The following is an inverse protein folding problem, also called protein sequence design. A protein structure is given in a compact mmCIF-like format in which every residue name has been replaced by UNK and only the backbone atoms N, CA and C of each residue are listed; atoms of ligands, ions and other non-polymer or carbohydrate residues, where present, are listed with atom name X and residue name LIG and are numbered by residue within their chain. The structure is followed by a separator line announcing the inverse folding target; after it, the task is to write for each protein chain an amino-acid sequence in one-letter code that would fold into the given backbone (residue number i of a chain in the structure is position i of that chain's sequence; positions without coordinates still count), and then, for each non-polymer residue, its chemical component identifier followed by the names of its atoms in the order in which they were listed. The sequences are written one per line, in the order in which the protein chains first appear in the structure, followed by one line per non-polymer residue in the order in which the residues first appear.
data_IF_602718553096
#
_entry.id   IF_602718553096
#
_cell.length_a   1.000
_cell.length_b   1.000
_cell.length_c   1.000
_cell.angle_alpha   90.00
_cell.angle_beta   90.00
_cell.angle_gamma   90.00
#
_symmetry.space_group_name_H-M   'P 1'
#
loop_
_entity.id
_entity.type
_entity.pdbx_description
1 polymer ?
#
# COMPACT_ATOMS: atom_id res chain seq x y z
N UNK A 1 18.29 -27.20 3.56
CA UNK A 1 19.77 -25.75 2.85
C UNK A 1 19.27 -25.35 1.69
N UNK A 2 18.68 -24.21 1.22
CA UNK A 2 18.30 -23.79 0.38
C UNK A 2 19.11 -23.24 -0.13
N UNK A 3 19.18 -23.67 -1.98
CA UNK A 3 19.97 -22.70 -2.63
C UNK A 3 19.34 -20.91 -2.62
N UNK A 4 20.32 -19.93 -2.72
CA UNK A 4 20.02 -18.98 -3.26
C UNK A 4 19.22 -18.81 -4.26
N UNK A 5 18.21 -17.47 -4.77
CA UNK A 5 18.04 -17.11 -5.78
C UNK A 5 19.35 -17.61 -6.85
N UNK A 6 19.00 -17.94 -7.57
CA UNK A 6 20.18 -17.86 -9.16
C UNK A 6 20.47 -16.63 -9.40
N UNK A 7 21.53 -16.72 -9.65
CA UNK A 7 22.19 -15.03 -9.75
C UNK A 7 21.75 -15.46 -11.03
N UNK A 8 21.62 -14.33 -12.11
CA UNK A 8 20.95 -14.14 -13.20
C UNK A 8 22.27 -15.57 -13.92
N UNK A 9 21.82 -16.05 -14.83
CA UNK A 9 22.60 -16.96 -15.73
C UNK A 9 23.62 -16.11 -16.48
N UNK A 10 24.79 -16.64 -16.16
CA UNK A 10 26.21 -16.47 -16.76
C UNK A 10 25.75 -15.80 -18.44
N UNK A 11 25.73 -14.52 -18.18
CA UNK A 11 25.87 -13.74 -19.64
C UNK A 11 26.87 -14.72 -20.71
N UNK A 12 26.26 -15.95 -21.05
CA UNK A 12 27.26 -16.14 -22.15
C UNK A 12 27.70 -15.08 -23.28
N UNK A 13 28.72 -14.66 -24.14
CA UNK A 13 29.08 -13.73 -25.14
C UNK A 13 27.65 -13.50 -25.67
N UNK A 14 26.72 -12.29 -25.20
CA UNK A 14 26.18 -11.25 -26.33
C UNK A 14 26.61 -11.06 -27.60
N UNK A 15 25.89 -11.96 -28.32
CA UNK A 15 26.30 -11.08 -30.25
C UNK A 15 26.01 -9.92 -30.34
N UNK A 16 26.27 -9.09 -31.00
CA UNK A 16 25.51 -7.70 -31.65
C UNK A 16 24.19 -7.85 -31.95
N UNK A 17 23.94 -9.46 -32.33
CA UNK A 17 22.50 -10.38 -32.68
C UNK A 17 21.55 -10.00 -31.60
N UNK A 18 21.95 -10.81 -30.72
CA UNK A 18 21.17 -10.64 -29.78
C UNK A 18 20.92 -9.27 -28.85
N UNK A 19 21.65 -8.49 -28.60
CA UNK A 19 21.32 -7.06 -28.06
C UNK A 19 20.71 -6.71 -28.89
N UNK A 20 20.30 -6.78 -29.84
CA UNK A 20 19.47 -5.86 -31.47
C UNK A 20 18.13 -6.92 -31.35
N UNK A 21 18.31 -8.02 -30.77
CA UNK A 21 17.11 -8.62 -30.40
C UNK A 21 16.38 -8.14 -29.19
N UNK A 22 17.15 -8.06 -28.31
CA UNK A 22 16.92 -7.75 -26.91
C UNK A 22 15.99 -6.29 -26.71
N UNK A 23 16.23 -5.68 -27.84
CA UNK A 23 16.55 -4.05 -27.88
C UNK A 23 14.95 -4.11 -28.55
N UNK A 24 14.62 -4.48 -29.27
CA UNK A 24 12.35 -4.70 -29.68
C UNK A 24 12.02 -4.90 -28.20
N UNK A 25 12.21 -5.22 -27.27
CA UNK A 25 11.78 -5.36 -26.10
C UNK A 25 11.05 -3.79 -25.58
N UNK A 26 12.30 -3.09 -25.63
CA UNK A 26 12.21 -1.32 -25.44
C UNK A 26 11.10 -0.32 -26.33
N UNK A 27 10.69 0.29 -25.70
CA UNK A 27 9.76 1.19 -25.97
C UNK A 27 11.00 2.19 -27.02
N UNK A 28 10.50 2.92 -28.43
CA UNK A 28 11.48 3.30 -28.89
C UNK A 28 12.54 4.54 -28.65
N UNK A 29 12.12 5.37 -27.29
CA UNK A 29 13.01 6.40 -27.36
C UNK A 29 14.61 5.23 -26.66
N UNK A 30 14.32 4.49 -25.08
CA UNK A 30 14.92 3.45 -24.65
C UNK A 30 15.93 2.86 -25.56
N UNK A 31 14.93 2.14 -26.34
CA UNK A 31 15.58 1.00 -27.47
C UNK A 31 16.93 1.66 -27.99
N UNK A 32 16.97 3.02 -28.13
CA UNK A 32 17.96 3.83 -28.66
C UNK A 32 19.41 3.89 -28.26
N UNK A 33 19.00 4.44 -26.90
CA UNK A 33 19.64 4.76 -25.70
C UNK A 33 20.39 3.66 -25.05
N UNK A 34 19.82 1.94 -25.46
CA UNK A 34 20.17 1.04 -24.68
C UNK A 34 21.21 0.41 -25.41
N UNK A 35 20.69 0.14 -27.30
CA UNK A 35 21.68 -0.17 -27.85
C UNK A 35 23.06 0.83 -27.70
N UNK A 36 22.99 1.98 -27.30
CA UNK A 36 24.23 2.70 -27.47
C UNK A 36 24.87 2.08 -25.77
N UNK A 37 24.45 1.77 -25.13
CA UNK A 37 25.00 1.37 -23.82
C UNK A 37 25.29 0.23 -23.84
N UNK A 38 24.94 -1.16 -24.31
CA UNK A 38 25.55 -1.84 -24.64
C UNK A 38 26.70 -1.89 -25.66
N UNK A 39 26.88 -0.87 -26.63
CA UNK A 39 28.06 -1.10 -27.71
C UNK A 39 29.19 -0.13 -26.91
N UNK A 40 28.84 0.44 -26.21
CA UNK A 40 30.15 1.28 -25.41
C UNK A 40 30.41 0.19 -24.34
N UNK A 41 29.80 -0.67 -23.63
CA UNK A 41 30.03 -1.51 -23.02
C UNK A 41 31.09 -2.84 -23.42
N UNK A 42 31.26 -2.92 -25.06
CA UNK A 42 31.82 -4.34 -25.89
C UNK A 42 31.39 -5.64 -25.09
N UNK A 43 32.15 -6.39 -24.65
CA UNK A 43 32.74 -7.69 -24.32
C UNK A 43 32.55 -7.28 -22.73
N UNK A 44 32.97 -6.42 -22.18
CA UNK A 44 32.30 -6.42 -20.90
C UNK A 44 31.35 -6.86 -19.92
N UNK A 45 31.29 -8.72 -19.57
CA UNK A 45 29.86 -9.08 -19.21
C UNK A 45 29.72 -8.20 -18.01
N UNK A 46 29.87 -7.91 -16.56
CA UNK A 46 29.37 -6.72 -15.75
C UNK A 46 29.02 -5.26 -15.81
N UNK A 47 29.51 -5.01 -17.06
CA UNK A 47 29.04 -3.86 -17.57
C UNK A 47 27.63 -4.32 -18.50
N UNK A 48 27.61 -5.23 -19.15
CA UNK A 48 26.20 -5.83 -19.56
C UNK A 48 25.45 -6.15 -18.87
N UNK A 49 25.40 -6.41 -17.84
CA UNK A 49 24.93 -7.31 -16.54
C UNK A 49 24.47 -5.90 -15.94
N UNK A 50 25.06 -4.91 -16.00
CA UNK A 50 24.46 -3.73 -14.98
C UNK A 50 23.65 -2.63 -15.89
N UNK A 51 24.04 -2.96 -17.38
CA UNK A 51 22.88 -2.08 -18.42
C UNK A 51 21.20 -3.32 -18.91
N UNK A 52 21.29 -4.29 -18.30
CA UNK A 52 20.30 -4.95 -18.78
C UNK A 52 19.54 -4.96 -17.46
N UNK A 53 20.26 -4.96 -15.90
CA UNK A 53 19.42 -4.70 -15.00
C UNK A 53 19.22 -2.93 -15.08
N UNK A 54 19.55 -2.51 -15.44
CA UNK A 54 19.02 -0.96 -15.41
C UNK A 54 17.96 -0.51 -16.81
N UNK A 55 17.63 -1.42 -17.53
CA UNK A 55 16.41 -1.41 -18.98
C UNK A 55 15.94 -2.18 -18.23
N UNK A 56 16.14 -3.63 -17.88
CA UNK A 56 15.16 -4.54 -17.47
C UNK A 56 14.06 -4.64 -16.34
N UNK A 57 14.95 -4.44 -15.38
CA UNK A 57 14.77 -4.54 -13.89
C UNK A 57 13.48 -4.49 -13.73
N UNK A 58 12.26 -3.35 -14.45
CA UNK A 58 11.06 -2.98 -14.13
C UNK A 58 10.94 -2.87 -15.62
N UNK A 59 9.18 -3.95 -15.65
CA UNK A 59 8.62 -4.21 -16.94
C UNK A 59 7.49 -2.93 -17.08
N UNK A 60 7.50 -1.82 -17.19
CA UNK A 60 6.41 -1.06 -17.76
C UNK A 60 5.81 -1.45 -18.41
N UNK A 61 3.85 -1.52 -18.46
CA UNK A 61 3.11 -2.00 -19.91
C UNK A 61 1.90 -1.19 -19.31
N UNK A 62 0.82 -0.90 -19.94
CA UNK A 62 -0.26 -1.09 -20.38
C UNK A 62 -1.29 -2.05 -20.43
N UNK A 63 -0.73 -3.56 -20.94
CA UNK A 63 -1.06 -4.20 -20.97
C UNK A 63 -2.03 -4.04 -22.44
N UNK A 64 -1.73 -3.55 -23.43
CA UNK A 64 -2.77 -2.90 -24.11
C UNK A 64 -1.63 -2.68 -25.66
N UNK A 65 -1.74 -2.48 -26.89
CA UNK A 65 -1.26 -2.44 -28.17
C UNK A 65 -0.09 -2.88 -28.50
N UNK A 66 0.80 -1.68 -28.14
CA UNK A 66 2.47 -2.37 -28.34
C UNK A 66 3.22 -2.72 -27.40
N UNK A 67 2.33 -2.15 -25.78
CA UNK A 67 3.28 -2.97 -24.71
C UNK A 67 2.66 -4.59 -24.48
N UNK A 68 1.55 -5.17 -24.84
CA UNK A 68 0.92 -6.41 -25.19
C UNK A 68 1.97 -7.18 -26.19
N UNK A 69 1.89 -6.85 -27.68
CA UNK A 69 3.12 -7.23 -28.01
C UNK A 69 4.28 -7.57 -27.41
N UNK A 70 5.14 -6.26 -27.13
CA UNK A 70 6.34 -6.39 -26.24
C UNK A 70 6.25 -7.78 -25.27
N UNK A 71 5.13 -8.04 -24.23
CA UNK A 71 4.62 -8.49 -23.55
C UNK A 71 4.90 -10.13 -23.86
N UNK A 72 4.20 -10.15 -25.50
CA UNK A 72 3.71 -11.65 -25.62
C UNK A 72 5.68 -11.98 -26.35
N UNK A 73 6.15 -11.03 -26.90
CA UNK A 73 7.85 -11.06 -27.03
C UNK A 73 8.30 -12.20 -25.92
N UNK A 74 8.55 -10.78 -25.11
CA UNK A 74 8.98 -11.68 -23.95
C UNK A 74 8.63 -13.02 -23.39
N UNK A 75 7.11 -13.11 -23.52
CA UNK A 75 6.25 -14.48 -23.52
C UNK A 75 7.68 -15.83 -24.24
N UNK A 76 8.39 -15.34 -25.00
CA UNK A 76 8.65 -16.31 -26.34
C UNK A 76 9.88 -17.03 -25.50
N UNK A 77 10.27 -18.25 -25.84
CA UNK A 77 11.59 -18.79 -24.49
C UNK A 77 12.79 -18.41 -24.92
N UNK A 78 13.14 -17.87 -26.61
CA UNK A 78 14.44 -17.14 -26.67
C UNK A 78 14.97 -15.65 -25.46
N UNK A 79 13.37 -15.36 -24.98
CA UNK A 79 14.12 -14.26 -24.13
C UNK A 79 14.03 -14.25 -22.65
N UNK A 80 14.37 -15.91 -22.37
CA UNK A 80 14.86 -16.25 -20.80
C UNK A 80 15.64 -15.41 -20.38
N UNK A 81 16.85 -15.29 -20.73
CA UNK A 81 17.81 -14.33 -20.18
C UNK A 81 17.17 -13.08 -19.68
N UNK A 82 16.60 -12.42 -20.58
CA UNK A 82 16.05 -11.22 -20.32
C UNK A 82 14.49 -11.31 -19.21
N UNK A 83 14.14 -12.33 -19.32
CA UNK A 83 13.10 -12.58 -18.09
C UNK A 83 13.65 -13.23 -16.44
N UNK A 84 14.56 -13.12 -16.83
CA UNK A 84 15.14 -13.33 -15.43
C UNK A 84 15.66 -12.01 -14.66
N UNK A 85 15.82 -11.02 -15.74
CA UNK A 85 15.88 -9.78 -14.90
C UNK A 85 14.97 -8.63 -14.74
N UNK A 86 14.03 -9.11 -14.73
CA UNK A 86 12.42 -8.53 -14.49
C UNK A 86 12.13 -8.88 -12.93
N UNK A 87 12.29 -7.82 -12.49
CA UNK A 87 12.03 -8.12 -10.68
C UNK A 87 10.91 -6.59 -10.43
N UNK A 88 10.34 -5.91 -11.20
CA UNK A 88 9.04 -5.28 -10.62
C UNK A 88 8.67 -4.88 -12.23
N UNK A 89 7.53 -5.35 -12.01
CA UNK A 89 5.77 -4.94 -13.01
C UNK A 89 5.04 -3.94 -12.84
N UNK A 90 5.37 -3.10 -13.83
CA UNK A 90 4.46 -1.97 -13.66
C UNK A 90 3.65 -1.94 -14.51
N UNK A 91 2.60 -1.90 -13.94
CA UNK A 91 0.85 -1.77 -14.59
C UNK A 91 0.73 -0.50 -14.34
N UNK A 92 0.08 0.54 -15.50
CA UNK A 92 -0.47 1.88 -15.27
C UNK A 92 -1.14 2.10 -16.68
N UNK A 93 -1.94 2.83 -16.74
CA UNK A 93 -2.63 3.58 -17.98
C UNK A 93 -2.03 5.09 -17.77
N UNK A 94 -1.90 5.63 -18.93
CA UNK A 94 -0.97 6.31 -19.42
C UNK A 94 -2.32 8.15 -19.55
N UNK A 95 -3.03 8.26 -18.69
CA UNK A 95 -3.93 8.96 -18.69
C UNK A 95 -3.39 10.52 -19.07
N UNK A 96 -2.74 10.93 -18.11
CA UNK A 96 -1.48 12.27 -18.26
C UNK A 96 -0.63 12.45 -19.39
N UNK A 97 -0.42 11.39 -20.24
CA UNK A 97 0.20 11.80 -21.50
C UNK A 97 -0.73 12.62 -22.90
N UNK A 98 -2.05 12.19 -22.66
CA UNK A 98 -2.91 12.82 -23.31
C UNK A 98 -3.35 14.26 -22.62
N UNK A 99 -3.00 15.60 -23.86
CA UNK A 99 -3.33 16.51 -23.50
C UNK A 99 -4.18 17.24 -23.21
N UNK A 100 -4.84 18.36 -22.98
CA UNK A 100 -5.82 18.63 -22.58
C UNK A 100 -6.56 18.72 -23.60
N UNK A 101 -6.41 18.70 -24.73
CA UNK A 101 -7.79 19.02 -26.04
C UNK A 101 -7.58 17.99 -26.78
N UNK A 102 -7.28 16.94 -26.97
CA UNK A 102 -7.51 15.78 -27.38
C UNK A 102 -7.61 14.52 -27.71
N UNK A 103 -8.62 13.74 -28.00
CA UNK A 103 -9.15 12.16 -27.96
C UNK A 103 -9.96 12.16 -26.80
N UNK A 104 -11.10 11.60 -27.00
CA UNK A 104 -11.87 10.71 -26.56
C UNK A 104 -11.63 9.47 -26.05
N UNK A 105 -11.75 9.42 -24.97
CA UNK A 105 -10.97 8.20 -23.57
C UNK A 105 -11.12 7.23 -24.54
N UNK A 106 -12.18 6.50 -25.33
CA UNK A 106 -12.46 5.37 -26.09
C UNK A 106 -12.04 5.56 -26.94
N UNK A 107 -11.00 6.35 -27.42
CA UNK A 107 -10.19 6.32 -29.10
C UNK A 107 -8.66 6.29 -28.75
N UNK A 108 -7.96 6.25 -27.21
CA UNK A 108 -6.83 6.06 -26.87
C UNK A 108 -6.59 4.72 -26.54
N UNK A 109 -5.44 4.36 -27.17
CA UNK A 109 -4.90 3.39 -27.19
C UNK A 109 -4.05 2.63 -25.76
N UNK A 110 -3.72 3.98 -25.18
CA UNK A 110 -3.27 4.14 -24.04
C UNK A 110 -3.88 4.21 -22.70
N UNK A 111 -4.82 5.05 -23.10
CA UNK A 111 -5.97 4.94 -21.33
C UNK A 111 -6.49 3.44 -21.57
N UNK A 112 -6.69 3.19 -19.98
CA UNK A 112 -7.12 1.85 -19.66
C UNK A 112 -9.05 1.62 -20.31
N UNK A 113 -9.56 0.39 -21.00
CA UNK A 113 -11.27 0.97 -21.64
C UNK A 113 -11.85 0.71 -20.15
N UNK A 114 -12.90 1.38 -19.95
CA UNK A 114 -13.55 1.02 -18.64
C UNK A 114 -15.18 0.55 -19.11
N UNK A 115 -15.90 -0.17 -18.22
CA UNK A 115 -17.30 -0.37 -18.13
C UNK A 115 -17.99 0.50 -17.79
N UNK A 116 -19.62 0.44 -17.97
CA UNK A 116 -20.67 1.62 -17.79
C UNK A 116 -20.19 1.86 -16.24
N UNK A 117 -19.87 0.80 -15.26
CA UNK A 117 -19.94 1.33 -14.15
C UNK A 117 -18.46 1.76 -13.06
N UNK A 118 -17.59 2.06 -14.32
CA UNK A 118 -16.49 3.17 -13.88
C UNK A 118 -15.17 1.41 -14.18
N UNK A 119 -15.40 0.66 -14.04
CA UNK A 119 -14.59 -0.52 -13.91
C UNK A 119 -13.53 -1.03 -14.60
N UNK A 120 -12.29 -1.26 -14.60
CA UNK A 120 -11.05 -1.40 -15.77
C UNK A 120 -11.99 -2.37 -16.71
N UNK A 121 -12.24 -2.47 -17.82
CA UNK A 121 -12.57 -3.75 -19.01
C UNK A 121 -11.67 -4.69 -19.25
N UNK A 122 -11.00 -5.32 -17.96
CA UNK A 122 -9.95 -6.52 -17.90
C UNK A 122 -10.20 -7.34 -19.50
N UNK A 123 -10.97 -7.79 -19.76
CA UNK A 123 -11.16 -8.51 -20.84
C UNK A 123 -10.87 -8.01 -22.36
N UNK A 124 -10.09 -6.59 -22.14
CA UNK A 124 -9.75 -5.72 -22.84
C UNK A 124 -8.18 -5.16 -23.52
N UNK A 125 -8.02 -6.24 -21.80
CA UNK A 125 -6.45 -6.17 -21.65
C UNK A 125 -5.74 -7.36 -21.42
N UNK A 126 -4.42 -7.45 -21.85
CA UNK A 126 -3.60 -8.62 -22.15
C UNK A 126 -3.58 -9.28 -20.83
N UNK A 127 -4.31 -9.09 -19.49
CA UNK A 127 -4.49 -9.67 -18.14
C UNK A 127 -4.42 -10.73 -17.71
N UNK A 128 -4.73 -12.05 -19.10
CA UNK A 128 -4.74 -13.42 -18.66
C UNK A 128 -3.44 -13.94 -19.60
N UNK A 129 -3.11 -13.19 -20.03
CA UNK A 129 -1.16 -13.86 -20.99
C UNK A 129 -0.49 -13.37 -19.89
N UNK A 130 -0.65 -12.16 -19.14
CA UNK A 130 0.73 -11.69 -17.74
C UNK A 130 0.02 -12.77 -16.86
N UNK A 131 -1.02 -12.87 -16.56
CA UNK A 131 -1.49 -14.31 -15.46
C UNK A 131 -0.66 -15.35 -15.56
N UNK A 132 -0.65 -16.08 -16.84
CA UNK A 132 -0.30 -17.22 -17.24
C UNK A 132 1.36 -17.50 -17.32
N UNK A 133 1.50 -16.09 -17.41
CA UNK A 133 3.12 -16.22 -17.23
C UNK A 133 3.63 -15.84 -16.03
N UNK A 134 3.30 -15.30 -14.79
CA UNK A 134 2.96 -15.58 -13.33
C UNK A 134 3.17 -16.90 -12.82
N UNK A 135 1.71 -17.53 -13.50
CA UNK A 135 1.51 -18.88 -12.88
C UNK A 135 2.48 -19.98 -13.24
N UNK A 136 2.66 -19.64 -14.41
CA UNK A 136 3.70 -20.68 -14.97
C UNK A 136 5.47 -20.42 -14.64
N UNK A 137 5.29 -19.14 -13.55
CA UNK A 137 6.39 -19.08 -13.39
C UNK A 137 7.40 -18.41 -14.40
N UNK A 138 6.97 -18.13 -15.38
CA UNK A 138 8.22 -17.63 -16.33
C UNK A 138 8.77 -16.41 -16.23
N UNK A 139 7.79 -15.37 -15.78
CA UNK A 139 8.25 -14.33 -14.63
C UNK A 139 8.43 -14.70 -13.40
N UNK A 140 8.89 -14.12 -12.59
CA UNK A 140 9.24 -14.17 -11.58
C UNK A 140 9.46 -13.04 -10.67
N UNK A 141 8.78 -11.83 -10.61
CA UNK A 141 8.92 -10.25 -10.39
C UNK A 141 9.08 -10.48 -8.48
N UNK A 142 9.84 -9.79 -7.81
CA UNK A 142 9.82 -9.86 -6.84
C UNK A 142 8.81 -8.95 -6.28
N UNK A 143 7.91 -7.99 -7.12
CA UNK A 143 6.75 -7.07 -6.97
C UNK A 143 6.23 -6.77 -7.94
N UNK A 144 4.80 -6.50 -7.91
CA UNK A 144 3.75 -5.86 -8.94
C UNK A 144 3.08 -4.69 -8.52
N UNK A 145 3.07 -4.06 -9.04
CA UNK A 145 2.75 -2.47 -9.00
C UNK A 145 1.76 -2.16 -9.93
N UNK A 146 0.36 -1.88 -9.77
CA UNK A 146 -0.80 -1.51 -10.56
C UNK A 146 -1.20 -0.02 -9.89
N UNK A 147 -1.48 1.15 -11.08
CA UNK A 147 -1.57 2.02 -10.90
C UNK A 147 -2.97 2.39 -11.49
N UNK A 148 -4.49 2.98 -11.03
CA UNK A 148 -5.13 3.36 -12.27
C UNK A 148 -5.33 4.59 -11.82
N UNK A 149 -4.96 5.11 -12.82
CA UNK A 149 -5.42 6.88 -12.95
C UNK A 149 -6.46 7.08 -13.61
N UNK A 150 -7.63 7.90 -12.86
CA UNK A 150 -8.40 8.16 -14.08
C UNK A 150 -8.33 9.55 -14.20
N UNK A 151 -8.82 9.84 -15.74
CA UNK A 151 -9.22 11.25 -16.10
C UNK A 151 -9.53 12.34 -15.41
N UNK A 152 -8.75 13.10 -15.04
CA UNK A 152 -8.77 14.45 -13.91
C UNK A 152 -10.34 15.27 -14.89
N UNK A 153 -10.71 14.83 -16.11
CA UNK A 153 -11.33 15.73 -16.93
C UNK A 153 -13.06 15.00 -16.22
N UNK A 154 -13.34 13.43 -16.16
CA UNK A 154 -14.01 12.71 -15.75
C UNK A 154 -14.65 13.43 -14.59
N UNK A 155 -15.58 14.42 -14.62
CA UNK A 155 -16.82 14.78 -13.07
C UNK A 155 -17.40 13.53 -12.76
N UNK A 156 -17.04 12.37 -12.21
CA UNK A 156 -17.30 11.25 -11.67
C UNK A 156 -16.52 11.00 -9.88
N UNK A 157 -17.70 10.76 -9.66
CA UNK A 157 -17.47 10.65 -7.90
C UNK A 157 -16.39 10.29 -7.76
N UNK A 158 -15.59 10.56 -6.25
CA UNK A 158 -14.12 10.01 -5.56
C UNK A 158 -14.24 8.43 -5.81
N UNK A 159 -12.71 8.30 -5.76
CA UNK A 159 -12.75 7.21 -6.56
C UNK A 159 -13.18 6.07 -5.56
N UNK A 160 -13.40 4.99 -5.79
CA UNK A 160 -13.46 3.49 -5.12
C UNK A 160 -12.43 2.64 -5.24
N UNK A 161 -11.81 2.53 -4.51
CA UNK A 161 -10.03 2.12 -4.84
C UNK A 161 -10.83 0.26 -5.15
N UNK A 162 -11.58 -0.40 -4.76
CA UNK A 162 -12.21 -1.45 -5.23
C UNK A 162 -12.94 -1.92 -6.25
N UNK A 163 -13.15 -0.66 -6.92
CA UNK A 163 -13.38 -0.43 -7.95
C UNK A 163 -12.72 -0.86 -9.71
N UNK A 164 -11.23 0.12 -8.77
CA UNK A 164 -10.02 -0.46 -9.98
C UNK A 164 -9.27 -1.59 -9.28
N UNK A 165 -9.23 -2.05 -7.95
CA UNK A 165 -8.85 -3.39 -7.44
C UNK A 165 -9.41 -4.55 -7.85
N UNK A 166 -10.19 -4.25 -9.05
CA UNK A 166 -10.85 -6.06 -9.33
C UNK A 166 -9.96 -6.20 -10.60
N UNK A 167 -9.18 -5.10 -11.30
CA UNK A 167 -8.18 -5.70 -12.22
C UNK A 167 -7.35 -6.10 -11.32
N UNK A 168 -6.69 -5.71 -10.21
CA UNK A 168 -5.73 -6.53 -9.39
C UNK A 168 -6.33 -7.72 -8.92
N UNK A 169 -7.02 -7.86 -9.16
CA UNK A 169 -8.00 -9.35 -8.66
C UNK A 169 -7.96 -10.05 -9.90
N UNK A 170 -8.22 -9.89 -10.33
CA UNK A 170 -8.15 -10.68 -11.99
C UNK A 170 -6.55 -10.97 -12.40
N UNK A 171 -5.52 -10.36 -11.72
CA UNK A 171 -4.28 -10.78 -12.49
C UNK A 171 -4.00 -11.41 -11.08
N UNK A 172 -3.92 -10.90 -9.89
CA UNK A 172 -3.35 -11.96 -8.97
C UNK A 172 -4.27 -12.99 -8.22
N UNK A 173 -5.60 -13.23 -8.07
CA UNK A 173 -6.18 -14.33 -7.93
C UNK A 173 -6.08 -15.98 -8.94
N UNK A 174 -5.56 -16.71 -8.45
CA UNK A 174 -4.93 -17.67 -9.33
C UNK A 174 -3.79 -17.48 -10.41
N UNK A 175 -3.26 -16.44 -10.05
CA UNK A 175 -1.65 -16.23 -10.86
C UNK A 175 -0.29 -17.43 -9.39
N UNK A 176 -1.10 -17.41 -8.83
CA UNK A 176 -0.41 -18.68 -7.50
C UNK A 176 0.77 -17.84 -7.08
N UNK A 177 0.75 -16.64 -6.57
CA UNK A 177 1.43 -16.02 -6.23
C UNK A 177 1.75 -16.30 -4.55
N UNK A 178 2.97 -16.07 -4.58
CA UNK A 178 3.27 -16.15 -2.72
C UNK A 178 3.64 -14.65 -2.43
N UNK A 179 2.50 -13.67 -1.50
CA UNK A 179 2.44 -12.59 -0.72
C UNK A 179 3.28 -12.36 0.41
N UNK A 180 4.10 -11.43 0.66
CA UNK A 180 4.43 -11.31 1.72
C UNK A 180 4.23 -9.74 2.31
N UNK A 181 3.65 -8.61 1.15
CA UNK A 181 3.44 -7.37 1.94
C UNK A 181 2.14 -6.80 0.96
N UNK A 182 1.64 -6.49 1.51
CA UNK A 182 0.27 -6.02 0.23
C UNK A 182 -0.16 -4.18 0.24
N UNK A 183 -0.05 -3.56 -0.26
CA UNK A 183 -0.87 -1.97 -0.33
C UNK A 183 -1.96 -1.83 -1.28
N UNK A 184 -2.97 -1.26 -0.72
CA UNK A 184 -3.66 -0.96 -1.36
C UNK A 184 -3.92 0.79 -1.43
N UNK A 185 -3.77 1.63 -1.72
CA UNK A 185 -3.60 2.98 -1.43
C UNK A 185 -4.96 3.75 -2.71
N UNK A 186 -4.68 5.12 -2.04
CA UNK A 186 -5.50 6.49 -3.18
C UNK A 186 -4.74 7.34 -3.15
N UNK A 187 -3.22 7.83 -3.39
CA UNK A 187 -2.18 8.37 -3.29
C UNK A 187 -2.62 10.07 -3.94
N UNK A 188 -3.71 10.28 -4.12
CA UNK A 188 -4.76 11.55 -4.94
C UNK A 188 -6.34 11.24 -5.09
N UNK A 189 -7.07 11.96 -5.15
CA UNK A 189 -8.56 12.05 -5.73
C UNK A 189 -8.44 11.34 -6.92
N UNK A 190 -7.61 10.86 -7.81
CA UNK A 190 -7.71 10.41 -9.16
C UNK A 190 -6.85 9.20 -9.36
N UNK A 191 -6.22 9.16 -8.29
CA UNK A 191 -5.27 7.79 -8.21
C UNK A 191 -5.36 6.63 -7.60
N UNK A 192 -5.65 5.36 -7.69
CA UNK A 192 -5.89 3.98 -6.61
C UNK A 192 -4.40 3.34 -7.30
N UNK A 193 -3.64 2.97 -6.27
CA UNK A 193 -2.38 2.36 -6.12
C UNK A 193 -2.36 0.92 -5.53
N UNK A 194 -2.40 -0.63 -6.48
CA UNK A 194 -2.34 -1.78 -5.86
C UNK A 194 -0.57 -1.84 -5.34
N UNK A 195 -0.21 -2.29 -4.81
CA UNK A 195 1.13 -3.26 -5.00
C UNK A 195 1.62 -4.65 -4.15
N UNK A 196 1.96 -5.42 -4.38
CA UNK A 196 2.07 -6.88 -3.71
C UNK A 196 3.65 -7.19 -3.93
N UNK A 197 4.25 -7.26 -2.64
CA UNK A 197 5.49 -7.46 -2.85
C UNK A 197 5.71 -9.27 -2.39
N UNK A 198 6.63 -10.07 -3.57
CA UNK A 198 6.52 -11.37 -3.59
C UNK A 198 7.35 -12.31 -2.93
N UNK A 199 7.50 -13.21 -2.54
CA UNK A 199 8.68 -14.08 -2.23
C UNK A 199 9.39 -14.73 -3.10
N UNK A 200 10.33 -14.81 -3.77
CA UNK A 200 10.68 -15.40 -4.55
C UNK A 200 10.69 -16.83 -4.19
N UNK A 201 11.34 -17.44 -3.24
CA UNK A 201 11.04 -18.96 -2.62
C UNK A 201 9.94 -19.51 -2.69
N UNK A 202 8.79 -18.87 -2.74
CA UNK A 202 7.30 -19.58 -2.76
C UNK A 202 6.40 -19.50 -3.32
N UNK A 203 6.98 -18.68 -5.03
CA UNK A 203 6.34 -18.34 -5.72
C UNK A 203 5.63 -20.13 -6.38
N UNK A 204 4.40 -20.13 -6.63
CA UNK A 204 4.12 -20.74 -7.29
C UNK A 204 3.37 -22.39 -6.72
N UNK A 205 3.48 -22.19 -5.01
CA UNK A 205 3.27 -23.01 -4.23
C UNK A 205 1.63 -23.08 -3.72
N UNK A 206 0.78 -22.26 -4.06
CA UNK A 206 -0.78 -22.09 -3.54
C UNK A 206 -0.44 -21.36 -2.20
N UNK A 207 0.15 -20.46 -2.09
CA UNK A 207 0.31 -19.90 -0.50
C UNK A 207 -0.58 -18.66 -0.53
N UNK A 208 -0.97 -18.24 -1.39
CA UNK A 208 -1.65 -16.88 -1.74
C UNK A 208 -0.65 -16.04 -0.43
N UNK A 209 -1.81 -15.26 -0.19
CA UNK A 209 -1.44 -14.60 1.28
C UNK A 209 -0.97 -15.03 2.60
N UNK A 210 -0.62 -16.44 2.61
CA UNK A 210 -0.31 -16.89 3.75
C UNK A 210 0.97 -16.39 4.66
N UNK A 211 2.05 -16.24 3.55
CA UNK A 211 2.88 -14.77 3.77
C UNK A 211 3.12 -13.37 4.32
N UNK A 212 1.60 -12.97 4.15
CA UNK A 212 1.65 -11.13 4.46
C UNK A 212 1.97 -11.16 6.25
N UNK A 213 3.09 -10.21 5.99
CA UNK A 213 3.09 -10.00 7.37
C UNK A 213 3.08 -8.10 7.41
N UNK A 214 2.79 -7.84 6.36
CA UNK A 214 2.62 -6.19 6.29
C UNK A 214 1.26 -6.02 5.58
N UNK A 215 0.04 -5.44 5.72
CA UNK A 215 -0.76 -4.68 4.74
C UNK A 215 -1.01 -3.32 5.07
N UNK A 216 -1.41 -2.41 3.78
CA UNK A 216 -1.94 -1.09 3.99
C UNK A 216 -3.32 -0.86 3.38
N UNK A 217 -4.55 -0.71 3.65
CA UNK A 217 -5.26 -1.06 3.27
C UNK A 217 -6.40 0.45 3.32
N UNK A 218 -6.62 1.50 1.81
CA UNK A 218 -7.27 2.60 2.47
C UNK A 218 -9.02 2.16 1.72
N UNK A 219 -10.00 2.46 2.33
CA UNK A 219 -11.24 2.09 1.96
C UNK A 219 -11.76 3.46 1.58
N UNK A 220 -13.13 3.11 0.79
CA UNK A 220 -13.98 4.31 0.22
C UNK A 220 -15.09 4.37 0.85
N UNK A 221 -15.95 5.64 0.70
CA UNK A 221 -17.41 5.54 1.45
C UNK A 221 -18.54 4.82 0.70
N UNK A 222 -18.14 4.45 -0.47
CA UNK A 222 -19.58 4.28 -2.05
C UNK A 222 -19.83 2.44 -1.66
N UNK A 223 -20.47 2.49 -1.03
CA UNK A 223 -21.80 1.44 -1.27
C UNK A 223 -21.13 -0.35 -1.16
N UNK A 224 -19.90 -0.53 -0.73
CA UNK A 224 -19.75 -2.02 -0.81
C UNK A 224 -19.37 -1.88 0.30
N UNK A 225 -19.38 -3.17 1.31
CA UNK A 225 -19.74 -3.35 2.80
C UNK A 225 -18.33 -4.23 2.71
N UNK A 226 -18.12 -4.84 1.40
CA UNK A 226 -17.22 -6.11 1.10
C UNK A 226 -15.93 -5.87 0.49
N UNK A 227 -15.24 -5.76 1.55
CA UNK A 227 -13.51 -5.35 0.49
C UNK A 227 -13.20 -7.30 0.09
N UNK A 228 -12.97 -7.20 -0.52
CA UNK A 228 -12.41 -8.31 -1.08
C UNK A 228 -11.12 -8.29 -0.35
N UNK A 229 -10.18 -7.70 -1.12
CA UNK A 229 -9.38 -7.16 -0.23
C UNK A 229 -8.93 -7.35 1.27
N UNK A 230 -9.69 -7.02 1.77
CA UNK A 230 -9.60 -6.95 3.14
C UNK A 230 -10.27 -8.59 3.27
N UNK A 231 -11.15 -9.08 3.59
CA UNK A 231 -11.28 -10.51 3.59
C UNK A 231 -9.98 -11.03 3.20
N UNK A 232 -9.87 -11.02 2.28
CA UNK A 232 -8.69 -12.17 1.54
C UNK A 232 -7.32 -11.86 2.67
N UNK A 233 -6.94 -10.36 3.03
CA UNK A 233 -5.62 -10.50 3.94
C UNK A 233 -6.37 -10.97 5.29
N UNK A 234 -7.61 -10.75 5.98
CA UNK A 234 -7.35 -10.25 7.40
C UNK A 234 -8.36 -11.94 7.66
N UNK A 235 -8.78 -12.69 6.98
CA UNK A 235 -8.90 -14.22 7.12
C UNK A 235 -8.22 -15.71 6.75
N UNK A 236 -7.14 -14.93 5.67
CA UNK A 236 -6.43 -16.02 5.07
C UNK A 236 -4.68 -15.03 5.25
N UNK A 237 -4.20 -14.25 5.89
CA UNK A 237 -3.19 -13.56 6.41
C UNK A 237 -2.65 -14.13 7.74
N UNK A 238 -2.40 -15.71 8.39
CA UNK A 238 -1.93 -15.82 9.53
C UNK A 238 -1.15 -15.22 10.58
N UNK A 239 0.10 -14.84 8.98
CA UNK A 239 1.37 -14.20 9.41
C UNK A 239 1.27 -12.98 9.52
N UNK A 240 0.18 -11.89 9.43
CA UNK A 240 -0.03 -10.75 9.61
C UNK A 240 0.31 -10.08 10.85
N UNK A 241 1.16 -9.15 10.74
CA UNK A 241 1.98 -8.85 11.92
C UNK A 241 1.79 -6.87 12.26
N UNK A 242 1.75 -6.08 10.95
CA UNK A 242 1.73 -4.82 10.69
C UNK A 242 0.61 -4.07 9.81
N UNK A 243 -0.59 -3.78 10.43
CA UNK A 243 -1.88 -3.69 9.52
C UNK A 243 -1.40 -1.59 9.83
N UNK A 244 -2.11 -1.30 8.43
CA UNK A 244 -3.13 0.25 8.60
C UNK A 244 -3.81 0.03 7.71
N UNK A 245 -5.01 1.05 8.53
CA UNK A 245 -6.13 0.79 7.89
C UNK A 245 -6.23 2.87 7.50
N UNK A 246 -6.77 2.78 6.94
CA UNK A 246 -7.01 3.86 6.29
C UNK A 246 -8.27 4.44 5.35
N UNK A 247 -8.88 5.92 5.07
CA UNK A 247 -10.63 5.63 4.76
C UNK A 247 -10.61 7.00 4.19
N UNK A 248 -10.87 7.21 2.43
CA UNK A 248 -10.32 8.41 2.22
C UNK A 248 -11.38 9.84 2.59
N UNK A 249 -12.39 9.81 3.14
CA UNK A 249 -13.29 10.52 3.94
C UNK A 249 -13.46 10.11 5.15
N UNK A 250 -13.54 11.41 6.39
CA UNK A 250 -14.02 10.72 7.32
C UNK A 250 -15.12 10.39 7.33
N UNK A 251 -16.04 9.29 7.42
CA UNK A 251 -17.16 9.00 7.40
C UNK A 251 -17.86 9.91 8.81
N UNK A 252 -18.70 10.55 7.90
CA UNK A 252 -19.98 11.20 9.11
C UNK A 252 -21.22 9.74 9.29
N UNK A 253 -21.26 8.72 8.74
CA UNK A 253 -21.86 7.53 8.78
C UNK A 253 -20.72 6.07 8.96
N UNK A 254 -20.76 5.94 10.41
CA UNK A 254 -20.26 4.54 10.11
C UNK A 254 -21.07 3.27 9.76
N UNK A 255 -20.50 3.13 8.39
CA UNK A 255 -20.77 1.53 7.51
C UNK A 255 -19.65 1.18 7.97
N UNK A 256 -19.30 0.38 9.03
CA UNK A 256 -18.50 -0.71 9.27
C UNK A 256 -18.62 -1.92 8.54
N UNK A 257 -17.48 -2.33 8.35
CA UNK A 257 -17.54 -3.31 7.02
C UNK A 257 -18.09 -4.69 7.56
N UNK A 258 -18.63 -5.52 7.46
CA UNK A 258 -18.92 -6.65 7.72
C UNK A 258 -18.32 -7.32 8.73
N UNK A 259 -16.99 -7.79 7.78
CA UNK A 259 -15.36 -8.11 8.41
C UNK A 259 -15.56 -7.39 10.22
N UNK A 260 -15.59 -6.74 10.42
CA UNK A 260 -15.37 -5.44 12.12
C UNK A 260 -16.75 -6.32 12.70
N UNK A 261 -17.59 -6.18 11.85
CA UNK A 261 -18.80 -6.21 12.73
C UNK A 261 -18.84 -8.15 13.40
N UNK A 262 -18.28 -8.84 12.62
CA UNK A 262 -18.48 -10.50 12.66
C UNK A 262 -17.75 -10.99 13.31
N UNK A 263 -17.50 -10.75 14.60
CA UNK A 263 -16.30 -11.09 15.67
C UNK A 263 -15.62 -12.43 15.16
N UNK A 264 -14.76 -11.58 13.97
CA UNK A 264 -13.47 -12.26 13.02
C UNK A 264 -12.65 -12.29 14.47
N UNK A 265 -11.88 -13.66 13.86
CA UNK A 265 -10.75 -13.52 15.18
C UNK A 265 -9.40 -12.58 14.21
N UNK A 266 -9.00 -12.00 15.05
CA UNK A 266 -8.14 -10.71 14.15
C UNK A 266 -6.59 -11.10 14.39
N UNK A 267 -5.85 -11.12 13.80
CA UNK A 267 -4.50 -11.23 13.92
C UNK A 267 -3.74 -11.01 15.02
N UNK A 268 -3.01 -11.51 15.62
CA UNK A 268 -2.20 -10.88 16.29
C UNK A 268 -1.19 -9.95 15.87
N UNK A 269 -1.17 -8.71 16.20
CA UNK A 269 -0.43 -7.67 15.33
C UNK A 269 0.40 -7.27 16.34
N UNK A 270 1.27 -6.98 15.45
CA UNK A 270 2.70 -6.14 16.45
C UNK A 270 2.63 -4.64 15.77
N UNK A 271 2.02 -4.40 15.30
CA UNK A 271 1.56 -2.97 14.80
C UNK A 271 0.54 -2.59 14.14
N UNK A 272 -0.08 -1.64 14.34
CA UNK A 272 -1.59 -1.31 14.25
C UNK A 272 -1.19 0.40 13.89
N UNK A 273 -1.80 0.83 12.90
CA UNK A 273 -2.13 2.28 12.30
C UNK A 273 -3.79 2.41 11.45
N UNK A 274 -4.40 3.32 12.47
CA UNK A 274 -5.66 3.83 11.68
C UNK A 274 -5.43 5.46 11.44
N UNK A 275 -6.28 5.83 10.81
CA UNK A 275 -6.18 6.72 9.69
C UNK A 275 -7.70 7.21 9.48
N UNK A 276 -7.93 8.73 9.08
CA UNK A 276 -8.79 9.38 8.21
C UNK A 276 -10.43 8.53 8.72
N UNK A 277 -10.62 7.96 9.89
CA UNK A 277 -11.43 7.16 9.90
C UNK A 277 -13.25 7.78 11.29
N UNK A 278 -14.18 7.69 11.32
CA UNK A 278 -14.84 7.77 12.46
C UNK A 278 -14.93 6.29 13.37
N UNK A 279 -14.76 5.91 13.98
CA UNK A 279 -14.76 4.34 14.76
C UNK A 279 -14.91 4.51 16.41
N UNK A 280 -16.35 3.42 16.59
CA UNK A 280 -16.26 3.67 18.27
C UNK A 280 -15.51 3.21 18.67
N UNK A 281 -14.96 2.81 20.42
CA UNK A 281 -14.01 2.48 20.84
C UNK A 281 -14.17 0.55 20.88
N UNK A 282 -14.96 0.30 21.08
CA UNK A 282 -15.99 -1.10 20.54
C UNK A 282 -14.73 -1.78 19.77
N UNK A 283 -15.25 -1.14 18.38
CA UNK A 283 -14.70 -1.87 17.02
C UNK A 283 -12.84 -1.62 17.07
N UNK A 284 -12.41 -0.58 17.61
CA UNK A 284 -10.53 -0.18 17.60
C UNK A 284 -10.41 -1.41 18.80
N UNK A 285 -11.08 -1.72 20.21
CA UNK A 285 -10.67 -2.64 20.92
C UNK A 285 -11.05 -4.09 20.48
N UNK A 286 -11.81 -4.36 19.50
CA UNK A 286 -12.24 -5.61 18.94
C UNK A 286 -11.56 -6.25 17.73
N UNK A 287 -10.52 -5.08 17.26
CA UNK A 287 -9.29 -5.31 15.81
C UNK A 287 -8.39 -5.84 16.78
N UNK A 288 -8.14 -5.23 17.63
CA UNK A 288 -6.75 -5.22 19.07
C UNK A 288 -6.83 -6.41 19.89
N UNK A 289 -7.78 -6.92 19.82
CA UNK A 289 -8.31 -8.33 21.07
C UNK A 289 -7.43 -9.14 21.16
N UNK A 290 -6.77 -9.87 20.16
CA UNK A 290 -5.82 -10.85 20.09
C UNK A 290 -4.10 -10.10 19.96
N UNK A 291 -4.07 -8.97 20.33
CA UNK A 291 -2.93 -8.64 20.35
C UNK A 291 -2.03 -7.94 21.60
N UNK A 292 -2.72 -8.38 22.51
CA UNK A 292 -2.42 -7.87 23.98
C UNK A 292 -1.00 -8.13 24.04
N UNK A 293 -0.41 -9.65 23.77
CA UNK A 293 0.67 -9.72 24.38
C UNK A 293 1.87 -9.51 22.87
N UNK A 294 1.53 -9.56 22.14
CA UNK A 294 2.16 -8.68 20.62
C UNK A 294 3.00 -7.10 20.59
N UNK A 295 1.26 -6.50 20.51
CA UNK A 295 1.44 -5.00 20.19
C UNK A 295 2.26 -4.40 20.95
N UNK A 296 3.28 -4.03 19.86
CA UNK A 296 4.49 -3.19 20.21
C UNK A 296 4.53 -1.32 19.86
N UNK A 297 3.40 -1.20 18.41
CA UNK A 297 3.11 -0.03 18.39
C UNK A 297 1.84 0.48 18.11
N UNK A 298 1.44 1.41 17.85
CA UNK A 298 -0.09 2.14 17.88
C UNK A 298 0.21 3.71 16.94
N UNK A 299 -0.77 3.53 16.20
CA UNK A 299 -0.87 5.33 15.42
C UNK A 299 -2.35 5.42 15.21
N UNK A 300 -2.50 6.60 15.67
CA UNK A 300 -3.86 6.79 15.27
C UNK A 300 -3.46 8.72 14.55
N UNK A 301 -4.22 8.65 13.16
CA UNK A 301 -4.07 9.97 12.33
C UNK A 301 -5.19 10.25 12.22
N UNK A 302 -5.61 11.68 12.24
CA UNK A 302 -6.98 12.13 11.78
C UNK A 302 -7.97 11.95 12.28
N UNK A 303 -8.23 10.80 13.57
CA UNK A 303 -9.23 10.47 14.19
C UNK A 303 -10.26 10.89 14.87
N UNK A 304 -11.60 10.54 13.92
CA UNK A 304 -12.83 10.90 15.24
C UNK A 304 -13.25 9.69 16.01
N UNK A 305 -14.06 9.64 17.00
CA UNK A 305 -14.51 8.91 17.99
C UNK A 305 -15.82 9.25 17.67
N UNK A 306 -16.60 7.82 17.49
CA UNK A 306 -17.71 8.07 17.92
C UNK A 306 -18.62 8.11 18.96
N UNK A 307 -19.88 8.84 18.86
CA UNK A 307 -20.74 8.50 19.91
C UNK A 307 -20.27 7.76 21.64
N UNK A 308 -20.57 8.43 22.81
CA UNK A 308 -20.40 7.53 23.95
C UNK A 308 -18.73 7.01 24.50
N UNK A 309 -17.79 7.60 24.19
CA UNK A 309 -15.65 7.26 24.08
C UNK A 309 -15.43 8.47 23.89
N UNK A 310 -14.39 8.83 24.82
CA UNK A 310 -13.43 9.77 25.20
C UNK A 310 -12.22 9.21 24.85
N UNK A 311 -11.00 10.12 23.67
CA UNK A 311 -9.96 10.02 23.76
C UNK A 311 -9.20 9.36 25.08
N UNK A 312 -9.42 9.90 26.05
CA UNK A 312 -9.19 9.84 27.29
C UNK A 312 -8.97 8.34 27.40
N UNK A 313 -10.33 8.33 27.54
CA UNK A 313 -10.82 6.76 28.29
C UNK A 313 -10.11 5.34 26.90
N UNK A 314 -10.14 5.65 25.30
CA UNK A 314 -9.23 5.10 24.88
C UNK A 314 -7.97 4.25 25.21
N UNK A 315 -7.21 5.63 25.44
CA UNK A 315 -5.72 5.96 25.38
C UNK A 315 -5.79 5.35 26.36
N UNK A 316 -6.35 5.40 27.77
CA UNK A 316 -5.65 4.94 28.70
C UNK A 316 -5.82 3.34 29.41
N UNK A 317 -7.56 2.98 28.28
CA UNK A 317 -7.46 1.19 28.24
C UNK A 317 -6.31 0.95 27.02
N UNK A 318 -6.01 1.61 26.10
CA UNK A 318 -4.90 1.23 25.91
C UNK A 318 -3.25 0.74 26.38
N UNK A 319 -3.21 1.95 27.42
CA UNK A 319 -2.15 1.80 27.95
C UNK A 319 -2.01 1.04 29.20
N UNK A 320 -3.56 0.41 29.24
CA UNK A 320 -3.51 -0.42 30.35
C UNK A 320 -3.67 -1.93 29.90
N UNK A 321 -4.05 -2.24 28.90
CA UNK A 321 -4.48 -3.28 28.24
C UNK A 321 -2.88 -4.21 27.18
N UNK A 322 -2.37 -3.36 26.58
CA UNK A 322 -1.11 -3.70 25.98
C UNK A 322 0.40 -3.24 26.31
N UNK A 323 0.88 -3.79 27.39
CA UNK A 323 1.75 -3.81 28.25
C UNK A 323 2.95 -3.48 27.88
N UNK A 324 3.15 -4.18 26.42
CA UNK A 324 4.41 -4.03 25.91
C UNK A 324 4.72 -2.96 24.61
N UNK A 325 4.08 -2.06 24.76
CA UNK A 325 3.86 -0.96 24.10
C UNK A 325 5.08 -0.32 24.03
N UNK A 326 6.34 -0.47 22.88
CA UNK A 326 7.13 0.32 22.66
C UNK A 326 7.38 1.85 21.74
N UNK A 327 5.99 2.19 20.88
CA UNK A 327 5.89 3.15 19.83
C UNK A 327 4.38 3.43 20.07
N UNK A 328 4.37 5.01 20.22
CA UNK A 328 2.71 5.88 19.53
C UNK A 328 2.96 6.69 18.94
N UNK A 329 1.96 7.03 18.43
CA UNK A 329 1.68 8.36 17.49
C UNK A 329 0.47 8.90 17.50
N UNK A 330 0.25 9.59 18.56
CA UNK A 330 -1.23 10.45 18.05
C UNK A 330 -1.46 11.82 17.58
N UNK A 331 -2.46 11.81 16.31
CA UNK A 331 -2.07 13.30 15.08
C UNK A 331 -3.17 13.58 15.17
N UNK A 332 -3.68 14.58 15.56
CA UNK A 332 -5.32 15.50 15.24
C UNK A 332 -6.54 14.73 15.19
N UNK A 333 -5.93 13.81 16.46
CA UNK A 333 -7.60 13.83 16.71
C UNK A 333 -8.73 14.30 17.50
N UNK A 334 -9.77 14.62 17.73
CA UNK A 334 -10.97 14.71 17.61
C UNK A 334 -11.84 13.58 18.21
N UNK A 335 -13.25 13.90 18.66
CA UNK A 335 -14.64 13.71 19.63
C UNK A 335 -15.80 13.78 19.63
N UNK A 336 -17.06 13.72 19.45
CA UNK A 336 -18.13 13.98 19.17
C UNK A 336 -18.71 13.96 18.50
N UNK A 337 -20.08 14.53 18.39
CA UNK A 337 -20.85 14.69 16.84
C UNK A 337 -20.66 16.04 16.50
N UNK A 338 -20.49 16.55 14.79
CA UNK A 338 -20.44 17.90 14.04
C UNK A 338 -21.17 19.15 14.74
N UNK A 339 -20.30 20.00 15.37
CA UNK A 339 -18.71 19.91 14.79
C UNK A 339 -17.88 19.08 15.84
N UNK A 340 -16.86 18.61 15.05
CA UNK A 340 -16.26 17.65 15.77
C UNK A 340 -15.52 18.50 17.03
N UNK A 341 -14.94 18.22 18.10
CA UNK A 341 -14.00 18.89 18.93
C UNK A 341 -12.78 17.95 19.10
N UNK A 342 -11.83 19.38 18.54
CA UNK A 342 -10.49 18.82 18.45
C UNK A 342 -9.62 17.93 20.04
N UNK A 343 -8.94 17.25 20.19
CA UNK A 343 -7.92 17.16 21.37
C UNK A 343 -6.67 17.43 21.41
N UNK A 344 -6.58 18.37 22.47
CA UNK A 344 -5.60 19.12 22.67
C UNK A 344 -4.92 18.47 23.82
N UNK A 345 -3.90 18.11 24.03
CA UNK A 345 -2.34 17.92 24.87
C UNK A 345 -1.42 18.59 25.40
N UNK A 346 -2.18 20.14 25.29
CA UNK A 346 -1.35 21.13 26.03
C UNK A 346 -0.87 21.10 27.50
N UNK A 347 -1.40 20.46 28.51
CA UNK A 347 -1.28 20.01 29.43
C UNK A 347 -0.37 18.76 29.94
N UNK A 348 0.50 18.49 28.98
CA UNK A 348 1.70 17.76 28.86
C UNK A 348 2.58 18.52 29.30
N UNK A 349 2.82 19.50 28.88
CA UNK A 349 3.93 20.89 29.46
C UNK A 349 3.99 20.78 30.46
N UNK A 350 2.87 20.76 31.23
CA UNK A 350 2.45 21.00 32.94
C UNK A 350 3.03 19.79 33.47
N UNK A 351 3.48 18.67 33.21
CA UNK A 351 4.09 17.18 33.47
C UNK A 351 5.21 17.01 33.82
N UNK A 352 5.88 16.90 35.18
CA UNK A 352 7.15 16.79 35.58
C UNK A 352 7.85 15.89 34.63
N UNK A 353 7.10 14.96 33.58
CA UNK A 353 7.83 14.02 32.90
C UNK A 353 8.70 13.90 31.81
N UNK A 354 8.65 15.98 31.47
CA UNK A 354 9.46 16.52 30.47
C UNK A 354 10.90 16.55 30.90
N UNK A 355 10.80 16.67 32.44
CA UNK A 355 12.34 16.67 33.47
C UNK A 355 12.54 15.30 33.75
N UNK A 356 12.32 14.22 33.75
CA UNK A 356 13.03 12.91 34.10
C UNK A 356 13.33 12.16 33.05
N UNK A 357 14.59 11.86 32.88
CA UNK A 357 15.07 10.62 32.08
C UNK A 357 13.70 9.04 32.67
N UNK A 358 14.06 8.41 32.31
CA UNK A 358 14.55 8.01 30.74
C UNK A 358 13.00 8.64 29.46
N UNK A 359 12.25 8.98 30.15
CA UNK A 359 10.58 9.14 29.10
C UNK A 359 10.92 10.69 28.46
N UNK A 360 11.62 11.78 28.53
CA UNK A 360 11.80 12.94 27.64
C UNK A 360 12.55 12.94 26.63
N UNK A 361 13.67 11.76 26.08
CA UNK A 361 14.18 11.09 25.19
C UNK A 361 13.69 10.81 23.84
N UNK A 362 12.72 10.24 24.57
CA UNK A 362 11.61 9.53 23.55
C UNK A 362 10.56 10.32 23.39
N UNK A 363 9.95 11.16 23.51
CA UNK A 363 8.68 12.31 23.69
C UNK A 363 8.67 13.01 22.75
N UNK A 364 8.22 13.25 21.90
CA UNK A 364 8.05 14.26 20.76
C UNK A 364 6.94 15.03 20.49
N UNK A 365 6.47 16.35 20.63
CA UNK A 365 5.66 16.84 20.19
C UNK A 365 5.69 18.29 19.21
N UNK A 366 4.23 17.92 18.63
CA UNK A 366 4.12 19.11 17.76
C UNK A 366 2.86 20.18 18.61
N UNK A 367 3.45 21.25 17.83
CA UNK A 367 2.17 22.62 18.57
C UNK A 367 1.91 23.27 17.14
N UNK A 368 0.47 23.45 16.95
CA UNK A 368 -0.02 24.07 16.15
C UNK A 368 -0.98 25.46 16.37
N UNK A 369 -1.23 26.34 15.87
CA UNK A 369 -2.04 27.91 16.13
C UNK A 369 -1.11 28.41 17.12
N UNK A 370 -1.98 29.71 16.88
CA UNK A 370 -1.05 30.88 18.02
C UNK A 370 -2.38 31.34 18.65
N UNK A 371 -1.81 31.98 19.64
CA UNK A 371 -2.66 33.21 20.59
C UNK A 371 -3.45 31.35 21.66
N UNK A 372 -5.15 31.89 21.37
CA UNK A 372 -5.73 30.91 22.19
C UNK A 372 -6.28 30.03 21.12
N UNK A 373 -5.57 29.82 20.18
CA UNK A 373 -6.00 28.28 19.54
C UNK A 373 -4.31 28.08 19.05
N UNK A 374 -3.71 27.92 20.36
CA UNK A 374 -2.23 26.98 20.22
C UNK A 374 -2.82 25.40 20.77
N UNK A 375 -2.46 24.50 20.52
CA UNK A 375 -2.17 23.20 20.54
C UNK A 375 -1.67 22.32 20.39
N UNK A 376 -0.99 21.68 21.12
CA UNK A 376 -0.48 20.09 20.52
C UNK A 376 -1.17 19.19 20.35
N UNK A 377 -1.05 19.20 18.83
CA UNK A 377 -1.94 18.25 18.16
C UNK A 377 -1.33 17.18 17.53
N UNK A 378 -0.18 16.77 17.87
CA UNK A 378 0.68 15.82 17.28
C UNK A 378 1.66 15.20 18.81
N UNK A 379 1.81 14.22 19.21
CA UNK A 379 2.29 13.56 20.49
C UNK A 379 2.96 12.06 19.85
N UNK A 380 4.35 11.31 19.56
CA UNK A 380 4.74 10.76 19.48
C UNK A 380 6.39 10.42 20.24
N UNK A 381 5.83 9.35 21.01
CA UNK A 381 6.74 8.56 21.89
C UNK A 381 7.92 7.10 21.59
N UNK A 382 8.85 6.56 21.19
CA UNK A 382 9.65 5.50 21.15
C UNK A 382 10.27 5.47 22.32
N UNK A 383 10.01 3.96 22.85
CA UNK A 383 11.18 3.91 23.81
C UNK A 383 10.49 2.73 24.78
N UNK A 384 10.84 1.99 25.84
CA UNK A 384 10.44 0.69 26.45
C UNK A 384 9.69 0.86 27.27
N UNK A 385 8.79 2.53 27.92
CA UNK A 385 7.51 2.82 28.78
C UNK A 385 6.75 3.61 28.01
N UNK A 386 6.13 2.70 26.64
CA UNK A 386 5.08 3.72 25.74
C UNK A 386 3.67 3.53 26.28
N UNK A 387 3.47 2.38 27.22
CA UNK A 387 2.12 1.82 27.71
C UNK A 387 2.09 3.11 28.57
N UNK A 388 2.99 3.31 29.88
CA UNK A 388 2.90 3.94 31.04
C UNK A 388 2.89 5.67 29.97
N UNK A 389 3.85 6.10 29.72
CA UNK A 389 3.58 7.70 28.77
C UNK A 389 2.34 7.53 28.05
N UNK A 390 1.95 6.48 27.40
CA UNK A 390 0.39 6.75 26.75
C UNK A 390 -0.86 6.63 28.01
N UNK A 391 -0.59 6.10 29.27
CA UNK A 391 -1.57 6.71 30.14
C UNK A 391 -1.37 8.51 30.65
N UNK A 392 -0.04 8.71 31.04
CA UNK A 392 -0.15 10.18 31.48
C UNK A 392 -0.57 10.93 30.19
N UNK A 393 -0.61 10.18 29.34
CA UNK A 393 -0.74 11.48 27.60
C UNK A 393 -2.58 11.56 28.12
N UNK A 394 -2.84 10.06 27.95
CA UNK A 394 -4.37 9.99 28.20
C UNK A 394 -5.33 11.28 28.96
N UNK A 395 -4.55 11.31 30.48
CA UNK A 395 -4.57 12.15 31.35
C UNK A 395 -4.90 13.45 30.82
N UNK A 396 -3.82 14.05 29.72
CA UNK A 396 -3.74 15.18 29.56
C UNK A 396 -4.65 15.49 27.57
N UNK A 397 -5.53 14.50 27.44
CA UNK A 397 -6.45 14.45 26.17
C UNK A 397 -7.63 15.50 26.76
N UNK A 398 -7.69 16.38 25.93
CA UNK A 398 -8.81 17.41 26.16
C UNK A 398 -9.30 17.78 25.30
N UNK A 399 -10.77 17.63 24.83
CA UNK A 399 -11.81 18.16 23.81
C UNK A 399 -11.79 19.61 23.84
N UNK A 400 -11.61 20.51 22.95
CA UNK A 400 -11.45 21.84 22.72
C UNK A 400 -12.57 22.35 22.02
N UNK A 401 -13.74 23.03 22.37
CA UNK A 401 -14.92 23.12 21.13
C UNK A 401 -13.94 23.61 19.95
N UNK A 402 -14.44 23.88 18.89
CA UNK A 402 -14.01 24.30 17.72
C UNK A 402 -14.82 25.83 17.48
N UNK A 403 -13.88 26.84 17.43
CA UNK A 403 -14.57 28.58 17.31
C UNK A 403 -14.56 28.89 15.89
#
# INVERSE_FOLDING_TARGET
MSEPNPSPPALGLASATVIDEWSHLLPGPERSAFLKACTEAGADEGRLQSILTHYFSTWKTTLMADDLSRLQMLAIAKYEQIRCYVKVIWLEDETDKIGYDEVSPSESFVIWPRLADGRVAAEALGVELLKAMLASQQLRPDRLEIRDKRSIYANDAALDPETAAILARNILDGADLAITAFTLRTPSAYETMIAAELSADHQGQGIGFSLVRKADLCFTKILNPYSYWADRILLHGPALKELSLSFSQPCNTPHLPPFILNNTVWPALEKFELSTSRLPISTIMAILSNSQQSLTGISFFLMTLGEESTWVNVLSRIANEFPHLTWFELTNLSEGHFPNRPINFMSLLDKDLMASEPYKSGLKMKQRGTGDYKRISRVKYEGPSASHVLGIVAECAVATPRS
#
